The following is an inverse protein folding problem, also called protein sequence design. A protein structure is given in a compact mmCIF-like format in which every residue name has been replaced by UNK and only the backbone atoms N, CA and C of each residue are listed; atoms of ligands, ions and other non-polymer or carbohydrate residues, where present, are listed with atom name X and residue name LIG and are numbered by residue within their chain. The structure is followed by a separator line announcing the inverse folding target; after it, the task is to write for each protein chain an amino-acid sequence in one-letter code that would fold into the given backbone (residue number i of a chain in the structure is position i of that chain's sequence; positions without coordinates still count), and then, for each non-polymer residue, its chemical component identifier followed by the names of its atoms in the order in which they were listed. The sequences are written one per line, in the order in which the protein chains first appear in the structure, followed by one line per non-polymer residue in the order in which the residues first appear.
data_IF_361400735999
#
_entry.id   IF_361400735999
#
_cell.length_a   1.000
_cell.length_b   1.000
_cell.length_c   1.000
_cell.angle_alpha   90.00
_cell.angle_beta   90.00
_cell.angle_gamma   90.00
#
_symmetry.space_group_name_H-M   'P 1'
#
loop_
_entity.id
_entity.type
_entity.pdbx_description
1 polymer ?
#
# COMPACT_ATOMS: atom_id res chain seq x y z
N UNK A 1 -7.33 13.48 11.34
CA UNK A 1 -7.48 12.47 11.52
C UNK A 1 -7.50 11.38 10.77
N UNK A 2 -6.99 10.42 11.11
CA UNK A 2 -6.41 8.91 10.59
C UNK A 2 -8.06 8.10 10.50
N UNK A 3 -8.26 7.36 9.87
CA UNK A 3 -9.13 6.79 9.35
C UNK A 3 -8.70 5.08 8.63
N UNK A 4 -9.03 4.53 9.07
CA UNK A 4 -9.24 3.31 8.14
C UNK A 4 -9.08 2.80 6.92
N UNK A 5 -8.65 1.74 6.00
CA UNK A 5 -8.46 2.46 4.56
C UNK A 5 -10.40 2.34 4.03
N UNK A 6 -10.53 3.46 3.44
CA UNK A 6 -11.64 3.77 2.67
C UNK A 6 -11.63 3.15 1.32
N UNK A 7 -10.41 2.85 0.34
CA UNK A 7 -10.63 2.22 -0.86
C UNK A 7 -11.57 0.93 -1.00
N UNK A 8 -11.69 0.92 -2.15
CA UNK A 8 -12.87 -0.19 -2.65
C UNK A 8 -12.30 -1.83 -2.15
N UNK A 9 -12.82 -2.35 -1.17
CA UNK A 9 -12.53 -3.99 -0.60
C UNK A 9 -13.20 -4.86 -0.84
N UNK A 10 -13.71 -5.07 -1.99
CA UNK A 10 -14.81 -5.78 -3.15
C UNK A 10 -14.20 -7.26 -2.79
N UNK A 11 -13.94 -8.12 -1.42
CA UNK A 11 -13.49 -9.46 -1.61
C UNK A 11 -14.88 -9.93 -0.54
N UNK A 12 -14.85 -11.37 -0.98
CA UNK A 12 -15.84 -12.29 -0.73
C UNK A 12 -16.22 -12.50 0.73
N UNK A 13 -15.19 -12.16 1.22
CA UNK A 13 -14.62 -12.40 2.60
C UNK A 13 -13.67 -11.50 2.80
N UNK A 14 -13.64 -11.52 4.50
CA UNK A 14 -12.57 -10.32 5.20
C UNK A 14 -12.46 -8.97 4.42
N UNK A 15 -13.48 -8.16 3.68
CA UNK A 15 -13.83 -6.74 3.42
C UNK A 15 -14.13 -6.08 4.41
N UNK A 16 -14.59 -6.30 5.53
CA UNK A 16 -14.70 -5.37 6.83
C UNK A 16 -13.31 -4.36 6.94
N UNK A 17 -12.23 -4.90 7.23
CA UNK A 17 -10.89 -4.21 7.05
C UNK A 17 -10.58 -3.12 6.32
N UNK A 18 -10.81 -3.19 5.49
CA UNK A 18 -10.23 -2.28 3.91
C UNK A 18 -8.90 -2.56 3.53
N UNK A 19 -8.00 -3.76 3.97
CA UNK A 19 -6.59 -3.61 3.63
C UNK A 19 -6.61 -4.58 2.57
N UNK A 20 -7.34 -5.29 1.74
CA UNK A 20 -7.72 -5.72 0.58
C UNK A 20 -8.13 -5.26 -0.77
N UNK A 21 -7.25 -4.05 -0.99
CA UNK A 21 -7.77 -2.87 -1.93
C UNK A 21 -7.80 -3.65 -2.97
N UNK A 22 -9.01 -3.32 -4.00
CA UNK A 22 -9.88 -3.94 -4.94
C UNK A 22 -9.78 -3.15 -6.86
N UNK A 23 -9.68 -1.44 -5.46
CA UNK A 23 -9.68 -0.53 -6.67
C UNK A 23 -9.19 0.85 -5.75
N UNK A 24 -7.78 1.20 -6.32
CA UNK A 24 -7.24 2.15 -6.08
C UNK A 24 -7.40 3.98 -6.12
N UNK A 25 -8.37 4.35 -6.98
CA UNK A 25 -8.90 5.09 -7.26
C UNK A 25 -10.44 5.52 -7.08
N UNK A 26 -10.94 4.46 -5.96
CA UNK A 26 -12.30 4.74 -5.63
C UNK A 26 -12.12 4.19 -4.22
N UNK A 27 -13.27 5.07 -3.95
CA UNK A 27 -14.05 4.86 -2.28
C UNK A 27 -14.81 3.67 -2.49
N UNK A 28 -15.07 3.06 -1.32
CA UNK A 28 -15.90 1.64 -0.84
C UNK A 28 -17.33 1.81 -1.11
N UNK A 29 -18.47 2.16 -2.03
CA UNK A 29 -19.43 2.21 -1.74
C UNK A 29 -19.99 1.92 -0.14
N UNK A 30 -19.35 1.05 0.62
CA UNK A 30 -20.18 1.21 2.22
C UNK A 30 -19.78 2.41 2.71
N UNK A 31 -18.96 3.46 2.29
CA UNK A 31 -18.41 4.63 3.09
C UNK A 31 -18.83 5.85 2.36
N UNK A 32 -19.52 5.81 0.92
CA UNK A 32 -20.02 6.48 0.01
C UNK A 32 -19.16 6.66 -1.18
N UNK A 33 -18.71 7.84 -1.97
CA UNK A 33 -18.41 7.73 -3.24
C UNK A 33 -16.92 8.36 -2.84
N UNK A 34 -16.10 8.96 -4.24
CA UNK A 34 -15.09 9.80 -4.18
C UNK A 34 -15.31 11.13 -3.90
N UNK A 35 -16.29 11.85 -4.49
CA UNK A 35 -16.88 13.09 -3.89
C UNK A 35 -17.37 13.62 -3.15
N UNK A 36 -17.95 12.85 -1.85
CA UNK A 36 -18.60 12.51 -0.42
C UNK A 36 -17.52 12.46 -0.12
N UNK A 37 -16.05 12.16 0.03
CA UNK A 37 -15.18 11.28 0.37
C UNK A 37 -14.19 12.90 0.40
N UNK A 38 -14.25 13.49 -0.67
CA UNK A 38 -13.56 14.98 -1.01
C UNK A 38 -14.22 15.86 -0.30
N UNK A 39 -15.40 15.96 -0.19
CA UNK A 39 -16.68 17.12 0.30
C UNK A 39 -16.35 16.79 1.84
N UNK A 40 -16.19 15.24 2.30
CA UNK A 40 -15.75 15.11 3.80
C UNK A 40 -14.53 16.37 4.70
N UNK A 41 -13.23 15.58 3.59
CA UNK A 41 -11.72 16.00 4.09
C UNK A 41 -12.02 17.61 3.97
N UNK A 42 -12.69 18.41 2.54
CA UNK A 42 -13.06 19.92 2.95
C UNK A 42 -13.25 20.78 3.98
N UNK A 43 -14.63 19.85 4.58
CA UNK A 43 -15.53 19.97 5.60
C UNK A 43 -14.81 20.46 7.04
N UNK A 44 -13.66 19.31 6.87
CA UNK A 44 -12.89 18.71 8.05
C UNK A 44 -11.99 19.86 8.29
N UNK A 45 -11.46 20.12 7.02
CA UNK A 45 -10.67 20.97 6.72
C UNK A 45 -10.80 22.74 7.64
N UNK A 46 -12.25 23.15 7.08
CA UNK A 46 -12.79 24.34 7.63
C UNK A 46 -12.89 24.32 8.79
N UNK A 47 -12.87 23.27 9.48
CA UNK A 47 -12.92 22.78 11.00
C UNK A 47 -11.51 23.02 11.89
N UNK A 48 -10.34 23.13 10.71
CA UNK A 48 -9.04 22.93 11.50
C UNK A 48 -8.69 21.64 11.49
N UNK A 49 -9.29 20.35 11.01
CA UNK A 49 -9.22 19.23 11.00
C UNK A 49 -8.57 18.76 9.78
N UNK A 50 -6.85 18.33 9.79
CA UNK A 50 -6.52 17.29 8.63
C UNK A 50 -7.05 15.98 8.24
N UNK A 51 -7.27 15.15 7.50
CA UNK A 51 -7.20 13.85 6.63
C UNK A 51 -6.09 13.35 6.87
N UNK A 52 -5.81 12.14 7.44
CA UNK A 52 -4.82 11.11 7.22
C UNK A 52 -5.39 10.32 6.35
N UNK A 53 -4.99 9.96 5.48
CA UNK A 53 -5.47 8.48 4.37
C UNK A 53 -4.48 7.52 5.14
N UNK A 54 -5.05 6.24 4.73
CA UNK A 54 -4.48 4.66 4.81
C UNK A 54 -3.99 4.37 3.63
N UNK A 55 -3.15 4.39 3.04
CA UNK A 55 -2.46 3.46 2.32
C UNK A 55 -1.42 2.22 1.85
N UNK A 56 -2.26 1.58 1.05
CA UNK A 56 -1.98 0.29 1.11
C UNK A 56 -0.58 0.14 -0.33
N UNK A 57 0.58 0.24 -0.49
CA UNK A 57 1.23 0.26 -1.43
C UNK A 57 1.85 -1.40 -1.72
N UNK A 58 1.82 -2.01 -0.78
CA UNK A 58 2.44 -3.57 -0.88
C UNK A 58 1.60 -4.42 -1.44
N UNK A 59 0.49 -4.50 -1.13
CA UNK A 59 -0.53 -5.49 -2.44
C UNK A 59 -1.46 -5.32 -2.20
N UNK A 60 -2.60 -5.98 -2.90
CA UNK A 60 -3.94 -5.74 -3.52
C UNK A 60 -4.60 -6.75 -3.05
N UNK A 61 -5.98 -6.60 -3.10
CA UNK A 61 -7.01 -8.42 -3.10
C UNK A 61 -6.84 -8.64 -3.53
N UNK A 62 -6.84 -9.89 -3.97
CA UNK A 62 -7.33 -11.00 -4.73
C UNK A 62 -8.00 -11.00 -5.56
N UNK A 63 -9.33 -10.02 -5.62
CA UNK A 63 -10.46 -9.36 -6.85
C UNK A 63 -10.16 -8.38 -7.17
N UNK A 64 -9.32 -7.38 -7.07
CA UNK A 64 -8.93 -6.71 -7.69
C UNK A 64 -8.75 -7.18 -9.47
N UNK A 65 -9.28 -6.25 -10.72
CA UNK A 65 -9.56 -6.70 -11.54
C UNK A 65 -8.18 -6.99 -12.27
N UNK A 66 -6.71 -6.76 -12.00
CA UNK A 66 -5.47 -7.29 -12.45
C UNK A 66 -5.27 -8.59 -11.97
N UNK A 67 -6.20 -9.48 -11.07
CA UNK A 67 -5.72 -10.79 -10.50
C UNK A 67 -6.33 -11.76 -12.05
N UNK A 68 -7.22 -11.01 -12.65
CA UNK A 68 -7.64 -11.37 -13.92
C UNK A 68 -7.47 -11.05 -15.25
N UNK A 69 -6.77 -10.58 -15.30
CA UNK A 69 -5.83 -9.89 -16.24
C UNK A 69 -4.69 -9.30 -16.22
N UNK A 70 -3.29 -9.27 -15.63
CA UNK A 70 -2.34 -9.02 -15.57
C UNK A 70 -1.99 -8.07 -16.79
N UNK A 71 -1.65 -6.42 -16.37
CA UNK A 71 -0.93 -5.90 -17.60
C UNK A 71 0.55 -6.26 -18.09
N UNK A 72 1.49 -6.68 -17.38
CA UNK A 72 2.24 -7.42 -17.68
C UNK A 72 2.61 -8.74 -16.93
N UNK A 73 3.81 -9.94 -16.90
CA UNK A 73 4.21 -10.57 -17.43
C UNK A 73 4.81 -10.69 -15.32
N UNK A 74 5.23 -9.26 -15.07
CA UNK A 74 5.48 -8.97 -13.73
C UNK A 74 5.11 -8.10 -13.04
N UNK A 75 3.84 -7.70 -13.06
CA UNK A 75 2.88 -7.45 -12.20
C UNK A 75 2.57 -7.77 -10.90
N UNK A 76 3.19 -8.62 -10.45
CA UNK A 76 2.84 -9.22 -8.88
C UNK A 76 3.96 -10.03 -8.62
N UNK A 77 4.32 -10.08 -7.21
CA UNK A 77 5.31 -11.37 -7.05
C UNK A 77 5.04 -12.71 -7.43
N UNK A 78 5.80 -13.36 -7.74
CA UNK A 78 5.03 -14.75 -7.43
C UNK A 78 3.52 -14.72 -8.72
N UNK A 79 4.07 -13.80 -9.82
CA UNK A 79 2.88 -13.70 -10.58
C UNK A 79 2.57 -15.61 -11.52
N UNK A 80 3.57 -15.99 -11.90
CA UNK A 80 3.74 -17.33 -13.00
C UNK A 80 2.89 -18.64 -11.75
N UNK A 81 4.26 -18.61 -10.34
CA UNK A 81 3.32 -19.39 -9.67
C UNK A 81 2.14 -19.19 -9.23
N UNK A 82 1.37 -18.23 -9.11
CA UNK A 82 0.02 -17.58 -9.02
C UNK A 82 -0.47 -18.76 -10.27
N UNK A 83 -0.28 -18.07 -11.53
CA UNK A 83 -1.07 -19.26 -12.81
C UNK A 83 -0.85 -20.20 -12.89
N UNK A 84 -0.27 -20.97 -11.57
CA UNK A 84 0.17 -22.17 -11.66
C UNK A 84 -0.60 -22.64 -10.16
N UNK A 85 -1.63 -22.25 -10.06
CA UNK A 85 -2.31 -22.46 -8.81
C UNK A 85 -1.35 -22.61 -7.70
N UNK A 86 -0.12 -22.19 -7.23
CA UNK A 86 0.36 -22.05 -6.13
C UNK A 86 0.16 -20.37 -5.39
N UNK A 87 0.70 -20.52 -4.17
CA UNK A 87 0.69 -19.34 -3.32
C UNK A 87 2.20 -19.14 -2.65
N UNK A 88 2.89 -18.15 -2.84
CA UNK A 88 4.28 -18.08 -1.91
C UNK A 88 4.09 -16.36 -0.91
N UNK A 89 3.59 -17.17 -0.18
CA UNK A 89 3.52 -16.35 1.27
C UNK A 89 4.86 -15.69 1.94
N UNK A 90 4.78 -14.92 2.14
CA UNK A 90 5.79 -14.35 2.94
C UNK A 90 5.92 -15.16 4.00
N UNK A 91 7.41 -14.25 4.51
CA UNK A 91 7.65 -15.52 5.90
C UNK A 91 7.47 -14.47 7.49
N UNK A 92 6.79 -13.20 7.19
CA UNK A 92 7.04 -12.52 7.94
C UNK A 92 7.73 -12.13 9.06
N UNK A 93 9.46 -12.06 8.30
CA UNK A 93 10.24 -12.47 9.53
C UNK A 93 11.04 -10.97 9.48
N UNK A 94 10.28 -9.74 9.98
CA UNK A 94 10.97 -8.40 9.64
C UNK A 94 12.36 -8.75 10.04
N UNK A 95 12.46 -8.96 11.21
CA UNK A 95 14.04 -8.48 11.78
C UNK A 95 15.33 -8.70 10.33
N UNK A 96 14.84 -9.61 9.01
CA UNK A 96 15.63 -10.12 8.06
C UNK A 96 16.00 -8.75 7.22
N UNK A 97 14.92 -7.55 7.14
CA UNK A 97 15.15 -6.06 6.53
C UNK A 97 16.57 -5.87 7.34
N UNK A 98 16.37 -5.66 8.75
CA UNK A 98 17.57 -5.02 9.45
C UNK A 98 19.13 -5.54 10.12
N UNK A 99 18.92 -6.93 9.73
CA UNK A 99 20.11 -7.63 9.73
C UNK A 99 20.84 -7.63 8.93
N UNK A 100 22.41 -6.67 9.05
CA UNK A 100 23.18 -6.69 7.87
C UNK A 100 23.67 -7.93 7.25
N UNK A 101 23.74 -9.06 8.28
CA UNK A 101 23.94 -10.72 7.44
C UNK A 101 23.25 -11.35 6.90
N UNK A 102 22.00 -10.51 6.71
CA UNK A 102 20.95 -11.49 6.22
C UNK A 102 20.96 -11.75 4.80
N UNK A 103 20.45 -13.60 4.52
CA UNK A 103 20.63 -13.73 3.04
C UNK A 103 19.77 -13.04 2.10
N UNK A 104 20.20 -13.10 1.64
CA UNK A 104 19.31 -12.96 0.16
C UNK A 104 17.84 -13.32 -0.40
N UNK A 105 18.07 -14.72 0.44
CA UNK A 105 17.14 -15.68 -0.13
C UNK A 105 15.73 -15.12 1.18
N UNK A 106 16.34 -15.07 2.35
CA UNK A 106 15.50 -15.09 3.72
C UNK A 106 14.48 -13.45 3.05
N UNK A 107 15.91 -12.35 2.70
CA UNK A 107 15.12 -11.00 1.99
C UNK A 107 14.07 -11.07 1.52
N UNK A 108 14.16 -11.75 0.11
CA UNK A 108 13.16 -11.98 -0.98
C UNK A 108 12.03 -12.53 -0.49
N UNK A 109 12.02 -13.77 -0.14
CA UNK A 109 10.69 -14.37 0.75
C UNK A 109 10.26 -13.27 1.73
N UNK A 110 10.62 -12.68 2.51
CA UNK A 110 10.32 -11.63 3.06
C UNK A 110 9.53 -10.52 2.17
N UNK A 111 10.39 -9.83 1.50
CA UNK A 111 9.90 -8.93 0.57
C UNK A 111 9.12 -9.12 -0.49
N UNK A 112 8.89 -10.27 -1.20
CA UNK A 112 8.19 -10.92 -2.24
C UNK A 112 7.32 -11.69 -1.89
N UNK A 113 7.07 -12.05 -0.91
CA UNK A 113 6.14 -13.41 -0.54
C UNK A 113 4.69 -12.29 -0.13
N UNK A 114 3.49 -12.88 -0.81
CA UNK A 114 2.42 -12.17 -0.53
C UNK A 114 1.85 -12.36 0.59
N UNK A 115 1.22 -11.37 1.25
CA UNK A 115 1.15 -11.05 2.88
C UNK A 115 0.10 -12.38 3.17
N UNK A 116 -0.99 -12.72 2.33
CA UNK A 116 -1.54 -13.79 3.05
C UNK A 116 -1.94 -13.99 1.49
N UNK A 117 -2.96 -15.70 1.15
CA UNK A 117 -3.04 -15.98 0.12
C UNK A 117 -4.13 -15.05 -1.05
N UNK A 118 -4.77 -14.34 -0.03
CA UNK A 118 -5.89 -13.24 -0.44
C UNK A 118 -5.06 -11.90 -1.19
N UNK A 119 -4.14 -11.34 -0.19
CA UNK A 119 -3.64 -10.16 -0.81
C UNK A 119 -2.09 -10.50 -1.62
N UNK A 120 -2.17 -10.22 -2.81
CA UNK A 120 -0.94 -10.67 -3.85
C UNK A 120 -0.50 -9.17 -3.46
N UNK A 121 0.78 -9.73 -3.56
CA UNK A 121 2.38 -8.34 -3.47
C UNK A 121 2.41 -8.11 -4.77
N UNK A 122 2.22 -6.66 -4.86
CA UNK A 122 2.55 -5.53 -5.71
C UNK A 122 4.40 -5.65 -5.93
N UNK A 123 4.77 -6.09 -7.43
CA UNK A 123 5.87 -5.75 -7.55
C UNK A 123 6.37 -4.63 -7.94
N UNK A 124 6.99 -3.67 -6.83
CA UNK A 124 7.38 -2.53 -7.30
C UNK A 124 8.59 -1.80 -8.05
N UNK A 125 9.58 -3.02 -8.12
CA UNK A 125 10.80 -2.99 -9.23
C UNK A 125 9.98 -3.10 -10.73
N UNK A 126 8.54 -3.09 -10.77
CA UNK A 126 8.42 -3.37 -12.21
C UNK A 126 7.90 -1.88 -12.65
N UNK A 127 8.61 -0.66 -13.47
CA UNK A 127 8.34 0.98 -13.42
C UNK A 127 7.16 1.17 -13.46
N UNK A 128 6.56 0.54 -14.18
CA UNK A 128 5.07 0.71 -14.11
C UNK A 128 4.06 0.89 -12.94
N UNK A 129 3.92 -0.25 -12.30
CA UNK A 129 3.55 -0.14 -10.85
C UNK A 129 3.99 1.04 -10.31
N UNK A 130 5.37 1.46 -10.34
CA UNK A 130 6.18 2.10 -9.15
C UNK A 130 5.49 3.55 -9.57
N UNK A 131 5.30 3.83 -11.18
CA UNK A 131 4.88 4.81 -11.04
C UNK A 131 3.13 5.25 -10.99
N UNK A 132 2.37 3.75 -11.18
CA UNK A 132 1.17 3.79 -10.83
C UNK A 132 0.96 4.31 -9.60
N UNK A 133 1.62 3.43 -8.43
CA UNK A 133 1.21 3.89 -6.98
C UNK A 133 1.89 5.03 -6.45
N UNK A 134 2.54 5.77 -6.73
CA UNK A 134 3.34 7.29 -6.60
C UNK A 134 2.13 8.26 -7.10
N UNK A 135 2.08 8.02 -8.75
CA UNK A 135 0.25 8.79 -9.06
C UNK A 135 -0.49 8.26 -8.60
N UNK A 136 -1.24 7.19 -8.16
CA UNK A 136 -2.33 7.40 -7.16
C UNK A 136 -2.26 8.73 -5.91
N UNK A 137 -0.94 8.14 -4.75
CA UNK A 137 -0.61 8.75 -3.78
C UNK A 137 -0.83 10.28 -3.89
N UNK A 138 -0.27 10.77 -5.21
CA UNK A 138 -0.36 12.56 -5.82
C UNK A 138 -1.72 12.57 -5.81
N UNK A 139 -2.73 11.76 -6.47
CA UNK A 139 -3.68 12.30 -7.35
C UNK A 139 -4.79 11.65 -6.03
N UNK A 140 -4.42 11.53 -4.94
CA UNK A 140 -5.30 11.28 -3.59
C UNK A 140 -4.80 12.73 -2.58
N UNK A 141 -3.38 12.98 -2.60
CA UNK A 141 -3.38 14.16 -1.96
C UNK A 141 -4.04 15.42 -2.81
N UNK A 142 -4.30 15.51 -3.94
CA UNK A 142 -4.56 16.50 -4.99
C UNK A 142 -5.84 16.25 -4.45
N UNK A 143 -6.73 15.33 -4.88
CA UNK A 143 -8.09 15.23 -5.08
C UNK A 143 -8.92 15.67 -3.78
N UNK A 144 -8.42 14.92 -2.39
CA UNK A 144 -8.91 14.96 -0.97
C UNK A 144 -8.63 16.52 -0.33
N UNK A 145 -7.17 16.81 -0.81
CA UNK A 145 -6.34 17.49 0.07
C UNK A 145 -6.27 17.51 1.37
N UNK A 146 -5.38 15.93 1.27
CA UNK A 146 -5.22 15.41 2.33
C UNK A 146 -3.61 16.17 3.13
N UNK A 147 -3.80 15.74 4.56
CA UNK A 147 -2.64 16.27 5.35
C UNK A 147 -1.65 15.61 5.60
N UNK A 148 -2.14 14.38 5.60
CA UNK A 148 -0.96 13.33 5.76
C UNK A 148 -1.08 11.81 5.16
N UNK A 149 -0.33 10.81 5.15
CA UNK A 149 -0.66 9.40 4.74
C UNK A 149 -0.15 8.74 5.80
N UNK A 150 -1.19 7.58 5.98
CA UNK A 150 -0.22 6.40 7.16
C UNK A 150 -0.35 5.44 5.55
N UNK A 151 0.86 4.44 5.49
CA UNK A 151 1.39 4.24 4.94
C UNK A 151 1.23 2.33 5.84
N UNK A 152 0.23 1.41 5.08
CA UNK A 152 0.30 -0.06 5.96
C UNK A 152 1.46 -0.66 5.54
N UNK A 153 1.39 -1.17 6.29
CA UNK A 153 2.95 -2.82 6.00
C UNK A 153 4.13 -2.25 5.72
N UNK A 154 4.51 -0.87 6.51
CA UNK A 154 5.93 -0.26 5.58
C UNK A 154 7.19 -0.97 5.76
N UNK A 155 7.66 -1.74 6.46
CA UNK A 155 9.07 -2.78 6.00
C UNK A 155 8.63 -3.92 5.31
N UNK A 156 7.71 -4.07 4.73
CA UNK A 156 7.05 -5.33 3.28
C UNK A 156 7.54 -4.69 2.07
N UNK A 157 7.30 -3.30 1.34
CA UNK A 157 7.36 -3.55 0.38
C UNK A 157 8.83 -3.30 0.01
N UNK A 158 9.73 -3.32 -1.54
CA UNK A 158 10.52 -3.19 -1.91
C UNK A 158 11.80 -1.73 -1.32
N UNK A 159 12.60 -1.63 -0.59
CA UNK A 159 13.11 -0.51 -0.12
C UNK A 159 13.86 0.60 -0.87
N UNK A 160 14.28 -0.06 -1.69
CA UNK A 160 14.78 0.92 -3.15
C UNK A 160 13.37 1.68 -3.42
N UNK A 161 12.04 0.94 -3.78
CA UNK A 161 11.18 1.72 -4.11
C UNK A 161 10.44 2.29 -2.99
N UNK A 162 10.43 2.07 -2.10
CA UNK A 162 9.76 2.92 -0.76
C UNK A 162 10.51 4.47 -0.82
N UNK A 163 11.61 4.43 -1.13
CA UNK A 163 12.91 5.42 -0.87
C UNK A 163 12.69 6.26 -2.10
N UNK A 164 12.01 6.17 -3.08
CA UNK A 164 11.93 6.34 -4.25
C UNK A 164 10.36 7.43 -4.13
N UNK A 165 9.26 6.44 -3.78
CA UNK A 165 8.11 6.69 -3.58
C UNK A 165 8.07 8.02 -2.39
N UNK A 166 9.29 7.80 -1.16
CA UNK A 166 8.87 8.77 -0.10
C UNK A 166 9.47 10.27 -0.53
N UNK A 167 10.57 9.62 -1.31
CA UNK A 167 11.16 11.10 -2.14
C UNK A 167 10.20 12.19 -3.06
N UNK A 168 9.70 11.12 -3.60
CA UNK A 168 8.56 11.75 -4.71
C UNK A 168 7.76 12.31 -4.03
N UNK A 169 6.62 11.78 -3.26
CA UNK A 169 5.50 12.78 -2.33
C UNK A 169 6.35 13.55 -1.86
N UNK A 170 7.75 13.87 -1.16
CA UNK A 170 8.18 15.12 0.20
C UNK A 170 8.80 16.33 -1.15
N UNK A 171 9.21 15.59 -2.08
CA UNK A 171 9.25 16.25 -3.04
C UNK A 171 8.66 17.45 -3.35
N UNK A 172 7.61 16.93 -4.06
CA UNK A 172 6.12 17.66 -4.43
C UNK A 172 5.30 18.51 -3.37
N UNK A 173 5.84 17.66 -2.05
CA UNK A 173 5.01 18.29 -1.01
C UNK A 173 5.65 18.26 0.57
N UNK A 174 6.79 19.50 0.25
CA UNK A 174 8.09 19.61 1.33
C UNK A 174 7.25 19.72 2.79
N UNK A 175 6.00 19.58 3.03
CA UNK A 175 5.82 20.36 4.56
C UNK A 175 4.33 18.70 4.75
N UNK A 176 4.24 18.06 4.01
CA UNK A 176 3.67 16.63 3.74
C UNK A 176 3.91 15.28 4.88
N UNK A 177 3.17 15.09 5.91
CA UNK A 177 3.68 14.18 7.16
C UNK A 177 3.17 13.12 6.10
N UNK A 178 4.33 11.75 6.43
CA UNK A 178 4.18 10.26 6.06
C UNK A 178 4.66 9.53 7.57
N UNK A 179 3.75 8.59 7.79
CA UNK A 179 4.06 7.64 8.79
C UNK A 179 3.71 6.26 8.26
N UNK A 180 4.83 5.33 8.64
CA UNK A 180 5.03 4.18 7.93
C UNK A 180 4.36 3.73 9.42
N UNK A 181 3.86 2.26 9.21
CA UNK A 181 3.19 1.37 10.23
C UNK A 181 4.60 0.67 10.15
N UNK A 182 5.17 0.50 10.96
CA UNK A 182 6.15 -0.88 12.14
C UNK A 182 5.82 -1.20 13.64
N UNK A 183 5.89 -2.46 13.38
CA UNK A 183 5.34 -3.07 14.10
C UNK A 183 7.18 -3.95 15.35
N UNK A 184 8.30 -3.33 14.73
CA UNK A 184 9.02 -3.41 15.53
C UNK A 184 8.99 -3.05 17.06
N UNK A 185 9.65 -3.66 17.79
CA UNK A 185 9.78 -3.60 19.19
C UNK A 185 10.78 -2.56 19.69
N UNK A 186 11.86 -2.69 18.88
CA UNK A 186 12.85 -1.79 19.09
C UNK A 186 12.90 -0.14 18.62
N UNK A 187 13.34 0.53 19.69
CA UNK A 187 12.63 2.35 18.49
C UNK A 187 14.12 2.39 17.80
N UNK A 188 15.09 1.97 18.52
CA UNK A 188 16.09 2.33 17.02
C UNK A 188 16.24 1.64 15.94
N UNK A 189 15.12 1.02 15.66
CA UNK A 189 14.66 0.14 14.25
C UNK A 189 13.29 1.36 13.41
N UNK A 190 12.33 1.93 14.57
CA UNK A 190 11.38 2.98 14.10
C UNK A 190 11.34 4.01 14.19
N UNK A 191 12.57 4.60 14.61
CA UNK A 191 12.93 5.69 14.54
C UNK A 191 13.80 5.67 12.98
#
# INVERSE_FOLDING_TARGET
IWLNPILENNMAHYSYHGYSTTAFYKVDPRYGDNEEFRAFSQQAKEKGVGIIMDMIINHSGLQHWWMKDFPMDDWVNYQEEFKNGAYHITTHTKPVVQDPHKSNIDLKEFVDGWFVPTMPDLNQRNQYMAIYLLQNAIWWIEYADLMGIRMDTYPYPDMDYLQEWSCGVLNEYPNFNVVGEEWNTQPAIVA
#
